data_IF_579651262996
#
_entry.id   IF_579651262996
#
_cell.length_a   1.000
_cell.length_b   1.000
_cell.length_c   1.000
_cell.angle_alpha   90.00
_cell.angle_beta   90.00
_cell.angle_gamma   90.00
#
_symmetry.space_group_name_H-M   'P 1'
#
loop_
_entity.id
_entity.type
_entity.pdbx_description
1 polymer ?
#
# COMPACT_ATOMS: atom_id res chain seq x y z
N UNK A 1 -22.94 -5.96 8.46
CA UNK A 1 -22.38 -5.51 7.01
C UNK A 1 -22.70 -4.21 6.71
N UNK A 2 -21.64 -2.81 6.45
CA UNK A 2 -21.99 -1.81 5.90
C UNK A 2 -22.42 -1.82 4.50
N UNK A 3 -23.35 -0.78 4.28
CA UNK A 3 -24.29 -0.68 2.88
C UNK A 3 -23.13 -0.47 1.85
N UNK A 4 -21.77 0.28 2.06
CA UNK A 4 -21.09 0.00 1.20
C UNK A 4 -20.50 -1.33 0.47
N UNK A 5 -20.03 -2.15 1.47
CA UNK A 5 -19.52 -3.62 1.50
C UNK A 5 -20.35 -4.75 0.61
N UNK A 6 -22.00 -4.30 0.56
CA UNK A 6 -22.97 -4.95 -0.42
C UNK A 6 -22.92 -4.13 -1.70
N UNK A 7 -23.01 -2.87 -1.82
CA UNK A 7 -22.69 -2.06 -2.80
C UNK A 7 -21.10 -2.95 -3.77
N UNK A 8 -20.64 -3.16 -3.34
CA UNK A 8 -19.01 -3.53 -3.79
C UNK A 8 -18.88 -5.00 -4.10
N UNK A 9 -20.19 -6.01 -3.28
CA UNK A 9 -20.40 -7.15 -3.93
C UNK A 9 -21.28 -7.51 -5.11
N UNK A 10 -22.27 -6.34 -5.02
CA UNK A 10 -23.44 -5.94 -5.87
C UNK A 10 -22.66 -5.87 -7.30
N UNK A 11 -21.51 -4.74 -7.62
CA UNK A 11 -20.69 -4.67 -8.68
C UNK A 11 -19.81 -5.89 -9.16
N UNK A 12 -19.55 -6.12 -8.00
CA UNK A 12 -18.58 -8.09 -8.49
C UNK A 12 -19.33 -8.91 -9.01
N UNK A 13 -21.07 -9.02 -8.64
CA UNK A 13 -21.81 -9.74 -8.75
C UNK A 13 -21.74 -9.47 -10.41
N UNK A 14 -22.60 -7.92 -10.93
CA UNK A 14 -22.56 -7.66 -12.06
C UNK A 14 -21.85 -7.96 -12.58
N UNK A 15 -20.22 -7.65 -12.49
CA UNK A 15 -19.03 -8.27 -13.25
C UNK A 15 -18.92 -9.56 -13.60
N UNK A 16 -19.37 -10.68 -12.90
CA UNK A 16 -19.20 -11.86 -13.40
C UNK A 16 -20.22 -12.31 -14.07
N UNK A 17 -21.66 -11.79 -14.15
CA UNK A 17 -22.86 -11.67 -14.92
C UNK A 17 -22.39 -11.05 -16.25
N UNK A 18 -22.07 -9.92 -16.38
CA UNK A 18 -21.39 -9.65 -17.56
C UNK A 18 -20.38 -10.10 -18.36
N UNK A 19 -19.86 -10.52 -17.80
CA UNK A 19 -18.88 -11.69 -18.32
C UNK A 19 -19.01 -13.11 -18.55
N UNK A 20 -20.07 -13.42 -18.28
CA UNK A 20 -20.70 -14.76 -18.59
C UNK A 20 -21.99 -14.84 -20.05
N UNK A 21 -21.91 -13.68 -19.66
CA UNK A 21 -23.34 -13.15 -21.33
C UNK A 21 -22.57 -12.85 -22.29
N UNK A 22 -21.47 -11.71 -22.33
CA UNK A 22 -20.59 -11.17 -23.26
C UNK A 22 -19.59 -11.48 -23.23
N UNK A 23 -19.50 -13.22 -24.65
CA UNK A 23 -18.04 -13.14 -24.77
C UNK A 23 -17.47 -12.44 -25.67
N UNK A 24 -17.75 -10.80 -26.01
CA UNK A 24 -17.12 -10.00 -26.57
C UNK A 24 -17.06 -8.72 -25.30
N UNK A 25 -17.19 -8.79 -24.14
CA UNK A 25 -16.71 -7.71 -23.15
C UNK A 25 -15.40 -7.47 -23.06
N UNK A 26 -14.78 -6.25 -23.48
CA UNK A 26 -12.99 -6.53 -23.84
C UNK A 26 -12.61 -7.07 -22.42
N UNK A 27 -11.69 -8.33 -21.97
CA UNK A 27 -11.00 -8.65 -20.86
C UNK A 27 -10.82 -7.44 -20.15
N UNK A 28 -10.26 -6.15 -20.68
CA UNK A 28 -9.62 -5.39 -20.39
C UNK A 28 -10.37 -4.34 -19.17
N UNK A 29 -12.08 -4.54 -19.66
CA UNK A 29 -12.85 -3.91 -18.74
C UNK A 29 -13.49 -5.03 -17.49
N UNK A 30 -12.94 -6.17 -17.53
CA UNK A 30 -13.19 -6.58 -16.86
C UNK A 30 -12.04 -7.39 -15.36
N UNK A 31 -10.98 -6.58 -16.14
CA UNK A 31 -9.53 -6.41 -15.34
C UNK A 31 -9.25 -5.44 -14.68
N UNK A 32 -10.10 -3.83 -14.87
CA UNK A 32 -10.31 -2.98 -14.66
C UNK A 32 -11.67 -3.41 -13.33
N UNK A 33 -12.83 -3.29 -13.67
CA UNK A 33 -13.73 -3.96 -12.30
C UNK A 33 -13.38 -4.82 -11.20
N UNK A 34 -12.08 -5.49 -11.41
CA UNK A 34 -11.57 -6.20 -10.29
C UNK A 34 -10.28 -5.41 -9.83
N UNK A 35 -9.79 -4.65 -10.53
CA UNK A 35 -8.77 -3.81 -10.31
C UNK A 35 -9.50 -2.78 -9.30
N UNK A 36 -10.18 -2.09 -9.77
CA UNK A 36 -11.38 -1.52 -8.94
C UNK A 36 -11.79 -1.99 -7.35
N UNK A 37 -12.29 -2.89 -7.29
CA UNK A 37 -12.83 -3.90 -6.35
C UNK A 37 -12.10 -4.08 -5.22
N UNK A 38 -10.86 -4.95 -6.05
CA UNK A 38 -9.83 -4.80 -5.23
C UNK A 38 -9.19 -3.73 -4.25
N UNK A 39 -8.88 -2.55 -5.36
CA UNK A 39 -8.29 -1.48 -4.87
C UNK A 39 -9.63 -0.63 -3.25
N UNK A 40 -10.95 -0.54 -3.39
CA UNK A 40 -11.75 -0.16 -2.52
C UNK A 40 -12.40 -1.15 -1.72
N UNK A 41 -11.79 -2.61 -1.53
CA UNK A 41 -11.77 -3.92 -0.59
C UNK A 41 -10.57 -3.08 0.37
N UNK A 42 -9.54 -2.95 -0.14
CA UNK A 42 -8.56 -2.96 0.60
C UNK A 42 -8.03 -1.14 1.37
N UNK A 43 -9.02 -0.27 0.94
CA UNK A 43 -8.89 0.90 1.21
C UNK A 43 -9.90 0.29 2.55
N UNK A 44 -11.17 -0.30 2.09
CA UNK A 44 -11.46 -0.35 3.39
C UNK A 44 -11.17 -0.72 4.89
N UNK A 45 -10.41 -2.19 3.95
CA UNK A 45 -9.32 -2.73 5.55
C UNK A 45 -8.94 -2.29 6.13
N UNK A 46 -8.52 -0.93 5.62
CA UNK A 46 -7.21 -0.04 5.89
C UNK A 46 -8.10 0.68 7.57
N UNK A 47 -9.28 1.10 7.01
CA UNK A 47 -10.07 1.83 7.62
C UNK A 47 -11.52 1.66 8.60
N UNK A 48 -11.61 0.26 8.77
CA UNK A 48 -12.32 -0.51 9.52
C UNK A 48 -11.14 -1.03 10.72
N UNK A 49 -12.04 -0.97 11.77
CA UNK A 49 -11.14 -1.55 13.12
C UNK A 49 -10.37 -2.93 12.52
N UNK A 50 -9.49 -3.07 12.36
CA UNK A 50 -8.54 -3.97 12.37
C UNK A 50 -8.60 -5.21 13.68
N UNK A 51 -9.53 -5.00 14.47
CA UNK A 51 -10.10 -6.25 15.64
C UNK A 51 -10.15 -7.48 14.85
N UNK A 52 -10.99 -7.44 13.88
CA UNK A 52 -11.92 -8.50 13.37
C UNK A 52 -11.23 -9.26 12.34
N UNK A 53 -11.17 -10.61 12.95
CA UNK A 53 -9.84 -11.51 12.11
C UNK A 53 -9.83 -11.18 10.50
N UNK A 54 -8.20 -10.73 10.25
CA UNK A 54 -7.56 -11.00 8.74
C UNK A 54 -6.86 -11.77 8.74
N UNK A 55 -6.75 -12.97 7.91
CA UNK A 55 -5.45 -13.76 8.06
C UNK A 55 -4.23 -12.86 7.52
N UNK A 56 -3.34 -13.85 8.21
CA UNK A 56 -2.17 -13.48 8.24
C UNK A 56 -1.94 -13.42 6.15
N UNK A 57 -1.41 -12.05 5.99
CA UNK A 57 -1.07 -12.05 4.78
C UNK A 57 0.32 -12.52 4.57
N UNK A 58 0.13 -13.40 4.09
CA UNK A 58 1.65 -14.68 3.61
C UNK A 58 2.52 -13.49 2.68
N UNK A 59 3.59 -13.80 2.94
CA UNK A 59 4.52 -13.42 1.95
C UNK A 59 4.21 -13.84 0.24
N UNK A 60 3.55 -14.93 0.74
CA UNK A 60 3.40 -15.45 -1.20
C UNK A 60 2.30 -15.08 -1.57
N UNK A 61 1.82 -13.77 -1.20
CA UNK A 61 0.59 -12.73 -1.84
C UNK A 61 1.68 -11.78 -2.81
N UNK A 62 2.91 -11.92 -2.41
CA UNK A 62 4.01 -10.29 -2.61
C UNK A 62 4.65 -10.85 -4.13
N UNK A 63 4.39 -12.05 -4.88
CA UNK A 63 4.75 -12.62 -6.20
C UNK A 63 6.68 -13.05 -5.54
N UNK A 64 6.47 -14.24 -5.97
CA UNK A 64 7.76 -15.03 -5.65
C UNK A 64 8.14 -14.56 -7.25
N UNK A 65 9.79 -14.97 -7.47
CA UNK A 65 10.65 -14.97 -8.40
C UNK A 65 9.79 -15.40 -9.79
N UNK A 66 9.73 -14.57 -10.47
CA UNK A 66 9.10 -14.82 -12.02
C UNK A 66 10.14 -14.15 -13.33
N UNK A 67 10.70 -14.68 -13.57
CA UNK A 67 11.42 -14.43 -15.05
C UNK A 67 10.64 -13.24 -15.97
N UNK A 68 9.41 -13.19 -15.37
CA UNK A 68 7.95 -12.35 -16.30
C UNK A 68 8.04 -11.11 -15.87
N UNK A 69 7.76 -10.25 -16.32
CA UNK A 69 7.46 -8.82 -16.22
C UNK A 69 5.86 -8.67 -15.28
N UNK A 70 5.11 -8.50 -14.75
CA UNK A 70 3.81 -8.40 -14.04
C UNK A 70 3.33 -7.68 -15.19
N UNK A 71 2.06 -7.74 -15.54
CA UNK A 71 1.45 -6.61 -16.05
C UNK A 71 0.83 -5.32 -15.20
N UNK A 72 0.85 -4.28 -15.74
CA UNK A 72 0.82 -3.00 -14.47
C UNK A 72 -0.78 -2.95 -14.79
N UNK A 73 -1.25 -2.73 -13.15
CA UNK A 73 -2.59 -2.77 -12.95
C UNK A 73 -3.24 -1.72 -13.60
N UNK A 74 -4.69 -1.70 -14.35
CA UNK A 74 -5.01 -0.69 -14.66
C UNK A 74 -5.89 0.54 -13.85
N UNK A 75 -6.11 0.42 -12.48
CA UNK A 75 -6.50 1.43 -11.68
C UNK A 75 -5.63 1.31 -10.67
N UNK A 76 -4.91 0.63 -10.48
CA UNK A 76 -4.15 1.07 -9.21
C UNK A 76 -2.51 1.00 -9.68
N UNK A 77 -2.34 0.90 -10.89
CA UNK A 77 -0.94 0.64 -11.14
C UNK A 77 -0.19 -0.68 -10.72
N UNK A 78 0.96 0.06 -10.19
CA UNK A 78 2.51 -0.32 -9.29
C UNK A 78 2.10 -0.90 -8.14
N UNK A 79 0.97 0.44 -7.48
CA UNK A 79 1.05 -0.12 -5.94
C UNK A 79 0.06 -0.59 -5.25
N UNK A 80 -0.41 -1.60 -5.81
CA UNK A 80 -1.40 -2.87 -5.97
C UNK A 80 -0.88 -3.49 -4.97
N UNK A 81 0.79 -4.00 -4.91
CA UNK A 81 1.68 -4.43 -4.16
C UNK A 81 1.75 -3.65 -2.64
N UNK A 82 1.49 -2.35 -2.99
CA UNK A 82 1.64 -1.50 -1.73
C UNK A 82 0.99 -1.59 -0.61
N UNK A 83 -0.32 -1.57 -0.84
CA UNK A 83 -1.47 -1.73 0.05
C UNK A 83 -0.83 -3.38 1.44
N UNK A 84 -0.40 -4.17 1.17
CA UNK A 84 0.00 -5.18 2.13
C UNK A 84 1.29 -4.25 2.85
N UNK A 85 2.34 -3.83 2.91
CA UNK A 85 2.79 -2.81 3.98
C UNK A 85 2.49 -2.04 4.26
N UNK A 86 1.25 -1.36 3.21
CA UNK A 86 0.12 -0.08 4.39
C UNK A 86 -0.29 -0.63 5.46
N UNK A 87 -0.99 -1.99 5.12
CA UNK A 87 -2.00 -2.54 6.43
C UNK A 87 -1.02 -2.74 7.70
N UNK A 88 0.47 -3.71 7.36
CA UNK A 88 0.92 -3.87 8.50
C UNK A 88 1.64 -2.95 9.07
N UNK A 89 1.29 -1.64 8.37
CA UNK A 89 2.49 -0.24 9.03
C UNK A 89 0.39 0.23 10.37
N UNK A 90 -0.15 0.21 9.63
CA UNK A 90 -1.46 0.83 10.71
C UNK A 90 -1.78 -0.28 11.42
N UNK A 91 -1.48 -1.39 11.05
CA UNK A 91 -1.30 -2.45 12.39
C UNK A 91 -0.38 -2.10 13.45
N UNK A 92 0.72 -2.08 13.00
CA UNK A 92 1.86 -1.46 14.25
C UNK A 92 1.46 -0.12 14.66
N UNK A 93 0.42 0.78 14.22
CA UNK A 93 0.39 1.82 14.72
C UNK A 93 -0.44 1.53 15.97
N UNK A 94 -1.72 0.79 15.36
CA UNK A 94 -2.98 0.38 16.35
C UNK A 94 -2.03 -0.01 17.48
N UNK A 95 -1.31 -1.21 17.22
CA UNK A 95 -0.81 -1.90 18.28
C UNK A 95 0.14 -1.41 19.07
N UNK A 96 0.82 -0.44 18.59
CA UNK A 96 1.56 0.77 19.57
C UNK A 96 0.78 2.17 20.27
N UNK A 97 -0.60 1.99 19.63
CA UNK A 97 -1.51 2.89 20.89
C UNK A 97 -2.56 1.85 21.61
N UNK A 98 -2.76 0.93 21.89
CA UNK A 98 -2.99 -0.03 22.65
C UNK A 98 -1.84 -0.54 23.30
N UNK A 99 -0.34 -0.31 23.21
CA UNK A 99 0.55 -1.11 24.45
C UNK A 99 1.03 -1.58 24.16
N UNK A 100 0.49 -2.86 22.98
CA UNK A 100 0.79 -4.56 23.05
C UNK A 100 2.02 -5.10 22.61
N UNK A 101 2.34 -3.57 21.39
CA UNK A 101 3.50 -3.84 20.97
C UNK A 101 5.34 -3.60 21.73
N UNK A 102 5.71 -5.03 21.08
CA UNK A 102 6.66 -5.76 21.56
C UNK A 102 7.62 -5.16 20.69
N UNK A 103 9.26 -4.90 21.04
CA UNK A 103 9.95 -3.91 20.30
C UNK A 103 10.70 -5.42 19.75
N UNK A 104 10.58 -6.77 19.77
CA UNK A 104 11.09 -7.81 18.88
C UNK A 104 10.38 -7.61 17.56
N UNK A 105 9.03 -8.32 17.95
CA UNK A 105 8.13 -7.85 16.93
C UNK A 105 7.95 -6.61 15.86
N UNK A 106 8.04 -5.73 16.53
CA UNK A 106 8.59 -4.02 15.59
C UNK A 106 9.63 -4.00 14.71
N UNK A 107 10.36 -4.77 15.35
CA UNK A 107 12.11 -5.40 14.60
C UNK A 107 11.59 -6.43 13.31
N UNK A 108 11.05 -7.29 13.68
CA UNK A 108 10.58 -8.33 12.31
C UNK A 108 9.63 -7.75 11.55
N UNK A 109 8.61 -6.90 11.78
CA UNK A 109 7.91 -6.50 11.18
C UNK A 109 8.30 -5.10 10.14
N UNK A 110 9.45 -4.14 10.35
CA UNK A 110 10.33 -3.25 10.10
C UNK A 110 11.17 -4.05 9.02
N UNK A 111 11.63 -5.02 9.75
CA UNK A 111 12.79 -5.73 8.40
C UNK A 111 11.86 -6.36 7.30
N UNK A 112 10.91 -6.89 7.23
CA UNK A 112 9.89 -7.55 6.40
C UNK A 112 9.37 -6.62 5.69
N UNK A 113 9.42 -5.46 5.66
CA UNK A 113 8.39 -4.16 5.27
C UNK A 113 9.05 -3.42 4.87
N UNK A 114 10.72 -3.35 5.01
CA UNK A 114 11.38 -2.78 4.72
C UNK A 114 12.86 -3.74 3.10
N UNK A 115 12.46 -5.16 3.85
CA UNK A 115 12.75 -6.46 2.35
C UNK A 115 11.75 -6.13 1.12
N UNK A 116 10.47 -6.08 1.88
CA UNK A 116 9.53 -5.81 0.45
C UNK A 116 9.54 -4.37 -0.12
N UNK A 117 9.99 -3.06 0.22
CA UNK A 117 10.37 -1.76 -0.48
C UNK A 117 11.62 -1.79 -0.67
N UNK A 118 12.34 -2.49 -0.40
CA UNK A 118 13.99 -2.69 -1.23
C UNK A 118 13.94 -3.58 -2.44
N UNK A 119 12.91 -4.48 -2.72
CA UNK A 119 12.50 -5.04 -4.10
C UNK A 119 12.36 -4.50 -5.40
N UNK A 120 11.86 -2.87 -5.20
CA UNK A 120 11.96 -2.07 -6.03
C UNK A 120 10.82 -1.97 -7.11
N UNK A 121 10.03 -2.87 -6.97
CA UNK A 121 9.43 -3.24 -8.26
C UNK A 121 8.00 -2.48 -8.55
N UNK A 122 8.48 -0.76 -7.96
CA UNK A 122 7.28 0.21 -8.01
C UNK A 122 7.87 1.15 -9.32
N UNK A 123 8.73 0.72 -10.11
CA UNK A 123 9.25 1.56 -11.22
C UNK A 123 8.18 0.89 -12.63
N UNK A 124 8.22 1.59 -13.64
CA UNK A 124 7.49 0.90 -14.76
C UNK A 124 8.81 -0.03 -15.42
N UNK A 125 9.78 -0.20 -15.46
CA UNK A 125 11.04 -0.59 -16.07
C UNK A 125 10.33 -2.24 -15.17
N UNK A 126 10.04 -2.23 -14.50
CA UNK A 126 9.05 -4.15 -13.30
C UNK A 126 8.06 -4.42 -14.04
N UNK A 127 7.43 -3.63 -14.94
CA UNK A 127 6.05 -4.18 -15.30
C UNK A 127 5.89 -4.23 -16.93
N UNK A 128 4.84 -4.72 -17.08
CA UNK A 128 4.62 -5.00 -19.15
C UNK A 128 3.01 -4.01 -18.88
N UNK A 129 3.62 -2.65 -19.66
CA UNK A 129 2.06 -1.71 -19.63
C UNK A 129 1.57 -2.03 -20.77
N UNK A 130 0.08 -1.88 -21.11
CA UNK A 130 -1.05 -2.04 -22.34
C UNK A 130 -0.82 -1.09 -23.35
N UNK A 131 -0.63 -1.62 -24.67
CA UNK A 131 -0.40 -0.65 -25.52
C UNK A 131 -1.37 0.45 -25.99
N UNK A 132 -2.57 0.27 -24.88
CA UNK A 132 -3.31 1.52 -25.14
C UNK A 132 -3.67 2.25 -23.83
N UNK A 133 -2.83 2.06 -22.70
CA UNK A 133 -2.40 2.89 -21.81
C UNK A 133 -1.52 4.17 -22.04
N UNK A 134 -2.09 5.33 -21.86
CA UNK A 134 -1.16 6.85 -22.03
C UNK A 134 0.65 6.73 -21.63
N UNK A 135 1.29 6.70 -21.71
CA UNK A 135 2.49 7.08 -21.29
C UNK A 135 2.40 7.84 -20.03
N UNK A 136 1.65 8.99 -20.43
CA UNK A 136 1.51 10.19 -19.06
C UNK A 136 0.38 9.46 -18.07
N UNK A 137 -0.39 8.06 -17.72
CA UNK A 137 -1.12 7.30 -17.29
C UNK A 137 -0.30 6.79 -16.22
N UNK A 138 0.32 5.90 -17.14
CA UNK A 138 1.21 4.60 -15.96
C UNK A 138 2.27 5.53 -15.96
N UNK A 139 2.92 6.77 -16.07
CA UNK A 139 3.97 7.95 -15.14
C UNK A 139 3.08 8.35 -13.72
N UNK A 140 2.50 8.51 -14.07
CA UNK A 140 1.28 9.31 -13.10
C UNK A 140 1.10 8.07 -11.79
N UNK A 141 0.64 6.67 -12.56
CA UNK A 141 0.61 5.98 -11.99
C UNK A 141 1.92 4.99 -11.03
N UNK A 142 3.17 5.18 -10.97
CA UNK A 142 4.51 5.72 -10.87
C UNK A 142 4.36 6.53 -9.93
N UNK A 143 3.94 7.58 -9.94
CA UNK A 143 4.48 8.77 -8.84
C UNK A 143 3.36 8.55 -7.75
N UNK A 144 2.00 7.77 -7.76
CA UNK A 144 1.56 6.94 -6.97
C UNK A 144 2.12 6.09 -5.92
N UNK A 145 2.76 5.28 -6.51
CA UNK A 145 3.55 3.81 -5.72
C UNK A 145 4.77 4.62 -5.45
N UNK A 146 5.41 5.53 -6.10
CA UNK A 146 6.61 6.17 -5.29
C UNK A 146 5.82 6.81 -3.85
N UNK A 147 4.79 7.96 -3.72
CA UNK A 147 4.38 8.36 -2.99
C UNK A 147 3.76 7.37 -1.69
N UNK A 148 3.29 6.47 -2.05
CA UNK A 148 3.20 5.17 -1.16
C UNK A 148 4.51 4.63 -0.43
N UNK A 149 5.86 4.38 -1.34
CA UNK A 149 6.83 3.86 -0.65
C UNK A 149 7.00 4.81 0.80
N UNK A 150 7.27 6.80 -0.07
CA UNK A 150 7.44 7.46 1.25
C UNK A 150 7.06 7.47 1.88
N UNK A 151 5.35 7.32 1.97
CA UNK A 151 4.45 7.67 3.22
C UNK A 151 4.65 6.34 4.23
N UNK A 152 4.96 5.22 3.63
CA UNK A 152 5.30 3.90 4.59
C UNK A 152 6.47 4.24 5.16
N UNK A 153 7.57 4.61 4.82
CA UNK A 153 8.63 5.34 5.31
C UNK A 153 8.43 6.17 6.49
N UNK A 154 7.43 7.88 6.23
CA UNK A 154 7.14 8.42 7.38
C UNK A 154 6.70 7.82 8.44
N UNK A 155 5.60 7.05 8.20
CA UNK A 155 4.75 6.30 8.99
C UNK A 155 5.40 5.65 10.18
N UNK A 156 6.89 4.65 9.46
CA UNK A 156 7.73 3.55 10.14
C UNK A 156 8.41 4.29 11.32
N UNK A 157 9.17 5.68 10.33
CA UNK A 157 9.46 7.10 11.27
C UNK A 157 8.64 7.48 12.66
N UNK A 158 7.62 7.64 12.16
CA UNK A 158 6.58 8.27 13.59
C UNK A 158 5.96 7.36 14.23
N UNK A 159 6.03 6.39 14.06
CA UNK A 159 5.82 5.01 14.97
C UNK A 159 7.03 4.89 16.17
N UNK A 160 8.55 4.80 15.74
CA UNK A 160 9.81 4.41 15.89
C UNK A 160 9.60 5.88 17.28
N UNK A 161 10.00 7.40 16.50
CA UNK A 161 10.08 8.37 17.49
C UNK A 161 8.85 8.23 18.18
N UNK A 162 7.32 8.10 18.40
CA UNK A 162 6.55 7.90 19.22
C UNK A 162 6.83 6.64 20.33
N UNK A 163 7.52 5.66 19.93
CA UNK A 163 8.11 5.07 21.30
C UNK A 163 9.80 5.34 21.62
N UNK A 164 10.19 6.07 20.65
CA UNK A 164 11.74 6.42 21.39
C UNK A 164 10.95 7.68 22.67
N UNK A 165 10.14 8.76 22.50
CA UNK A 165 9.72 9.64 23.27
C UNK A 165 9.15 8.88 24.51
N UNK A 166 8.46 7.67 25.04
CA UNK A 166 7.47 7.61 25.69
C UNK A 166 9.17 6.38 26.35
N UNK A 167 10.01 5.72 26.09
CA UNK A 167 10.63 4.39 26.79
C UNK A 167 11.35 5.33 27.33
N UNK A 168 11.03 4.81 28.98
CA UNK A 168 12.31 5.33 30.29
C UNK A 168 13.08 4.58 30.42
N UNK A 169 13.24 4.01 29.92
CA UNK A 169 14.37 2.34 30.01
C UNK A 169 15.72 2.81 29.50
N UNK A 170 17.41 3.06 29.53
CA UNK A 170 17.83 3.01 29.09
C UNK A 170 18.23 1.83 27.88
N UNK A 171 17.99 0.49 28.27
CA UNK A 171 18.37 -1.20 27.36
C UNK A 171 17.69 -0.57 26.48
N UNK A 172 16.00 -0.28 26.64
CA UNK A 172 14.76 0.14 25.50
C UNK A 172 15.37 0.55 24.85
N UNK A 173 15.48 1.83 25.12
CA UNK A 173 16.52 2.84 24.27
C UNK A 173 17.33 2.72 23.22
N UNK A 174 18.36 2.15 23.78
CA UNK A 174 19.65 1.67 22.46
C UNK A 174 18.44 0.43 21.47
N UNK A 175 17.83 -0.01 21.62
CA UNK A 175 17.05 -1.61 20.76
C UNK A 175 15.90 -0.23 19.80
N UNK A 176 15.49 0.84 20.56
CA UNK A 176 14.47 1.42 19.77
C UNK A 176 15.66 2.75 18.71
N UNK A 177 17.19 2.97 19.56
CA UNK A 177 17.67 3.54 18.13
C UNK A 177 18.41 3.34 17.39
N UNK A 178 18.79 1.63 17.56
CA UNK A 178 18.86 0.92 16.61
C UNK A 178 18.11 0.20 15.35
N UNK A 179 16.87 0.42 15.59
CA UNK A 179 15.73 0.15 14.74
C UNK A 179 15.86 1.39 13.96
N UNK A 180 15.87 2.24 14.56
CA UNK A 180 15.57 4.05 13.96
C UNK A 180 16.65 3.84 12.78
N UNK A 181 17.74 3.74 12.70
CA UNK A 181 19.28 3.59 12.29
C UNK A 181 18.90 2.14 11.22
N UNK A 182 18.05 1.26 11.13
CA UNK A 182 17.03 0.57 9.72
C UNK A 182 16.66 1.45 8.74
N UNK A 183 15.86 2.57 9.44
CA UNK A 183 15.36 3.15 8.16
C UNK A 183 16.13 4.15 7.22
N UNK A 184 15.64 3.90 5.82
CA UNK A 184 16.47 4.66 4.53
C UNK A 184 16.34 6.53 5.05
N UNK A 185 17.41 6.93 4.89
CA UNK A 185 16.87 8.29 4.84
C UNK A 185 16.70 9.11 5.85
N UNK A 186 16.02 10.38 6.33
CA UNK A 186 14.89 10.74 7.16
C UNK A 186 13.70 10.75 6.52
N UNK A 187 13.17 11.03 7.64
CA UNK A 187 11.78 11.51 8.05
C UNK A 187 11.15 12.36 7.14
N UNK A 188 11.92 13.39 7.51
CA UNK A 188 11.86 14.46 6.39
C UNK A 188 12.15 14.39 5.23
N UNK A 189 12.87 14.08 4.38
CA UNK A 189 13.15 13.41 3.28
C UNK A 189 12.36 12.58 3.07
N UNK A 190 11.72 11.67 3.35
CA UNK A 190 10.94 10.69 2.99
C UNK A 190 9.42 11.54 3.00
N UNK A 191 9.22 12.64 4.14
CA UNK A 191 7.92 13.34 4.04
C UNK A 191 8.02 14.42 2.87
N UNK A 192 9.08 14.59 1.98
CA UNK A 192 9.09 15.72 0.62
C UNK A 192 9.26 14.83 0.01
N UNK A 193 10.01 14.08 -0.18
CA UNK A 193 9.59 12.83 -1.46
C UNK A 193 7.95 12.73 -1.64
N UNK A 194 7.48 12.09 -0.27
CA UNK A 194 5.96 11.79 -0.25
C UNK A 194 4.96 12.75 -0.90
N UNK A 195 5.41 14.61 -0.71
CA UNK A 195 4.63 15.51 -1.13
C UNK A 195 5.45 15.84 -2.39
N UNK A 196 6.84 15.76 -2.70
CA UNK A 196 7.08 15.81 -4.01
C UNK A 196 6.54 14.80 -5.34
N UNK A 197 5.90 13.64 -4.90
CA UNK A 197 5.59 12.62 -6.04
C UNK A 197 3.93 12.82 -5.62
N UNK A 198 3.39 13.41 -5.00
CA UNK A 198 1.77 13.59 -5.33
C UNK A 198 1.23 14.46 -5.78
N UNK A 199 2.40 15.99 -5.86
CA UNK A 199 2.21 16.96 -6.84
C UNK A 199 2.55 17.01 -8.73
N UNK A 200 2.83 15.39 -8.73
CA UNK A 200 3.65 14.95 -9.83
C UNK A 200 2.05 14.68 -10.51
N UNK A 201 1.19 13.97 -9.34
CA UNK A 201 -0.24 13.35 -9.93
C UNK A 201 -1.08 14.55 -9.79
N UNK A 202 -1.54 14.05 -11.65
CA UNK A 202 -2.87 15.16 -11.95
C UNK A 202 -4.16 15.45 -10.95
N UNK A 203 -4.12 16.06 -10.91
CA UNK A 203 -5.29 16.92 -9.88
C UNK A 203 -7.18 16.18 -11.00
N UNK A 204 -8.24 16.09 -11.00
CA UNK A 204 -9.20 15.40 -11.81
C UNK A 204 -8.79 14.06 -12.87
N UNK A 205 -7.70 13.99 -12.68
CA UNK A 205 -7.60 12.39 -13.20
C UNK A 205 -8.00 11.08 -12.56
N UNK A 206 -8.41 10.11 -12.94
CA UNK A 206 -8.72 8.85 -12.36
C UNK A 206 -7.70 8.26 -11.15
N UNK A 207 -6.06 8.65 -11.30
CA UNK A 207 -5.33 8.33 -10.82
C UNK A 207 -5.25 9.07 -9.30
N UNK A 208 -5.47 9.94 -9.40
CA UNK A 208 -5.87 10.73 -8.07
C UNK A 208 -6.04 10.16 -7.54
N UNK A 209 -7.59 9.45 -7.71
CA UNK A 209 -7.85 8.43 -6.26
C UNK A 209 -6.98 7.89 -5.80
N UNK A 210 -5.98 7.63 -6.62
CA UNK A 210 -4.69 6.17 -5.88
C UNK A 210 -4.27 6.79 -4.80
N UNK A 211 -4.30 8.47 -4.34
CA UNK A 211 -3.83 8.97 -3.61
C UNK A 211 -4.89 8.76 -1.96
N UNK A 212 -5.76 8.72 -2.14
CA UNK A 212 -6.62 8.58 -1.02
C UNK A 212 -6.08 7.53 0.19
N UNK A 213 -5.66 6.30 -0.37
CA UNK A 213 -5.13 5.69 0.51
C UNK A 213 -4.03 6.47 2.10
N UNK A 214 -3.34 7.58 1.16
CA UNK A 214 -2.41 8.18 2.08
C UNK A 214 -2.71 8.79 2.77
N UNK A 215 -4.35 9.64 2.91
CA UNK A 215 -4.70 10.35 3.82
C UNK A 215 -5.68 10.02 5.19
N UNK A 216 -5.34 8.56 4.95
CA UNK A 216 -6.13 7.74 6.21
C UNK A 216 -4.61 7.14 7.30
N UNK A 217 -3.46 7.34 6.16
CA UNK A 217 -2.28 6.90 7.06
C UNK A 217 -1.50 8.41 7.80
N UNK A 218 -1.72 9.15 7.29
CA UNK A 218 -1.01 10.36 8.06
C UNK A 218 -1.50 11.25 8.88
N UNK A 219 -3.20 10.86 8.88
CA UNK A 219 -4.44 11.41 9.54
C UNK A 219 -4.25 10.67 11.79
#
# INVERSE_FOLDING_TARGET
MSVWRQHLAGVETLFKFLASKYRGTSNETIKYARSFITYHTSIASLTTDLSDGLDEVTDEELGEDSSHLSSIDLYMGCSESLFIPLRRVMRLRQMCDNGTLQIGHMRQEVESILGVLCRRRWRLEYFSIPGDMPPTTSKSLQHVAQAFESCLLVCLHSIIEDKLKTSHVDESNRSWTDLSDMLPGSKEEALQDCIREMDLVPMDGHVEAGLLPLLFVVA
#
